data_IF_284907662062
#
_entry.id   IF_284907662062
#
_cell.length_a   1.000
_cell.length_b   1.000
_cell.length_c   1.000
_cell.angle_alpha   90.00
_cell.angle_beta   90.00
_cell.angle_gamma   90.00
#
_symmetry.space_group_name_H-M   'P 1'
#
loop_
_entity.id
_entity.type
_entity.pdbx_description
1 polymer ?
#
# COMPACT_ATOMS: atom_id res chain seq x y z
N UNK A 1 32.73 -13.78 -28.11
CA UNK A 1 33.28 -12.30 -27.85
C UNK A 1 31.70 -10.99 -28.43
N UNK A 2 31.62 -10.87 -27.48
CA UNK A 2 30.60 -9.61 -27.94
C UNK A 2 28.90 -10.38 -28.04
N UNK A 3 28.22 -10.26 -26.67
CA UNK A 3 27.26 -10.05 -26.74
C UNK A 3 26.51 -9.43 -25.57
N UNK A 4 27.14 -8.57 -25.29
CA UNK A 4 26.91 -7.45 -24.00
C UNK A 4 26.65 -6.48 -24.45
N UNK A 5 26.09 -6.15 -25.58
CA UNK A 5 25.63 -4.69 -25.76
C UNK A 5 23.93 -4.23 -26.71
N UNK A 6 23.17 -5.36 -26.14
CA UNK A 6 21.67 -4.56 -26.61
C UNK A 6 20.63 -4.51 -25.66
N UNK A 7 21.12 -4.45 -24.26
CA UNK A 7 19.98 -4.51 -23.17
C UNK A 7 19.52 -3.09 -22.69
N UNK A 8 19.79 -2.47 -23.10
CA UNK A 8 20.24 -0.92 -22.75
C UNK A 8 18.71 0.18 -23.06
N UNK A 9 18.06 -0.43 -23.82
CA UNK A 9 16.64 0.21 -24.38
C UNK A 9 15.70 -0.60 -24.81
N UNK A 10 15.35 -1.90 -24.16
CA UNK A 10 14.40 -2.58 -24.21
C UNK A 10 13.33 -2.22 -22.86
N UNK A 11 12.00 -1.58 -23.83
CA UNK A 11 11.19 -1.35 -23.42
C UNK A 11 10.31 -2.63 -23.27
N UNK A 12 9.10 -2.58 -22.31
CA UNK A 12 8.35 -4.18 -22.37
C UNK A 12 6.89 -3.72 -21.43
N UNK A 13 5.90 -4.13 -22.05
CA UNK A 13 4.30 -4.01 -20.99
C UNK A 13 4.51 -4.62 -20.02
N UNK A 14 4.15 -4.33 -19.21
CA UNK A 14 3.82 -4.94 -18.05
C UNK A 14 3.01 -6.64 -17.52
N UNK A 15 2.43 -6.78 -18.82
CA UNK A 15 2.06 -8.34 -19.29
C UNK A 15 2.94 -9.07 -19.40
N UNK A 16 3.73 -8.20 -20.65
CA UNK A 16 4.96 -9.05 -20.95
C UNK A 16 6.49 -9.49 -20.09
N UNK A 17 5.88 -8.43 -19.11
CA UNK A 17 7.18 -8.48 -18.38
C UNK A 17 7.09 -9.67 -17.16
N UNK A 18 5.59 -9.65 -16.58
CA UNK A 18 5.14 -10.51 -15.85
C UNK A 18 5.34 -11.96 -16.03
N UNK A 19 5.31 -12.35 -17.55
CA UNK A 19 5.23 -13.46 -17.53
C UNK A 19 6.55 -14.16 -17.64
N UNK A 20 7.77 -13.01 -17.63
CA UNK A 20 8.84 -13.99 -17.83
C UNK A 20 9.13 -15.08 -16.96
N UNK A 21 10.66 -15.68 -17.25
CA UNK A 21 10.64 -16.70 -15.77
C UNK A 21 11.50 -16.07 -15.33
N UNK A 22 11.67 -16.02 -13.77
CA UNK A 22 12.37 -14.90 -13.15
C UNK A 22 13.21 -16.13 -12.09
N UNK A 23 14.37 -16.19 -12.08
CA UNK A 23 14.89 -16.88 -10.68
C UNK A 23 14.33 -16.27 -9.58
N UNK A 24 14.08 -16.67 -8.35
CA UNK A 24 13.92 -15.70 -6.89
C UNK A 24 15.12 -15.47 -6.70
N UNK A 25 15.28 -14.50 -6.39
CA UNK A 25 16.75 -13.42 -5.60
C UNK A 25 16.59 -14.00 -4.36
N UNK A 26 15.09 -13.98 -4.01
CA UNK A 26 14.98 -14.19 -2.38
C UNK A 26 13.78 -14.64 -2.05
N UNK A 27 13.32 -15.07 -0.99
CA UNK A 27 11.88 -15.70 -0.12
C UNK A 27 11.76 -14.26 0.96
N UNK A 28 10.72 -13.88 0.69
CA UNK A 28 10.21 -12.87 1.58
C UNK A 28 9.83 -13.89 3.00
N UNK A 29 9.09 -12.79 4.03
CA UNK A 29 7.99 -13.60 4.47
C UNK A 29 6.63 -14.08 3.83
N UNK A 30 5.90 -14.68 4.65
CA UNK A 30 4.91 -15.71 3.97
C UNK A 30 5.11 -16.04 2.86
N UNK A 31 6.05 -16.91 2.76
CA UNK A 31 6.93 -17.40 1.48
C UNK A 31 6.27 -16.52 -0.09
N UNK A 32 6.51 -15.18 0.24
CA UNK A 32 6.43 -14.44 -0.89
C UNK A 32 7.83 -14.23 -1.69
N UNK A 33 7.99 -14.26 -3.35
CA UNK A 33 9.15 -13.92 -3.84
C UNK A 33 9.73 -12.73 -4.13
N UNK A 34 10.87 -12.47 -4.57
CA UNK A 34 11.14 -10.65 -4.64
C UNK A 34 12.02 -11.20 -5.89
N UNK A 35 12.01 -10.43 -6.84
CA UNK A 35 12.67 -10.31 -8.00
C UNK A 35 13.25 -9.17 -8.19
N UNK A 36 14.29 -8.97 -8.91
CA UNK A 36 15.00 -7.23 -9.15
C UNK A 36 15.52 -7.52 -10.72
N UNK A 37 15.16 -6.38 -11.73
CA UNK A 37 15.53 -6.05 -12.86
C UNK A 37 16.82 -4.92 -12.37
N UNK A 38 17.00 -4.22 -11.46
CA UNK A 38 18.23 -3.94 -11.13
C UNK A 38 19.42 -4.53 -9.52
N UNK A 39 20.73 -4.10 -9.97
CA UNK A 39 20.81 -4.79 -8.80
C UNK A 39 20.64 -3.61 -7.43
N UNK A 40 20.38 -4.78 -6.50
CA UNK A 40 20.09 -3.53 -5.32
C UNK A 40 21.38 -4.00 -3.91
N UNK A 41 21.84 -3.32 -3.48
CA UNK A 41 22.82 -3.15 -2.39
C UNK A 41 21.40 -4.05 -1.45
N UNK A 42 22.43 -4.51 -0.22
CA UNK A 42 21.36 -5.50 0.72
C UNK A 42 20.94 -4.31 1.57
N UNK A 43 20.97 -2.96 1.45
CA UNK A 43 20.14 -1.98 2.64
C UNK A 43 19.08 -1.65 1.91
N UNK A 44 19.27 -1.34 0.48
CA UNK A 44 18.22 -0.86 -0.62
C UNK A 44 17.40 -2.39 -0.76
N UNK A 45 17.32 -3.62 -0.81
CA UNK A 45 16.54 -4.74 -0.69
C UNK A 45 16.00 -5.18 0.60
N UNK A 46 16.72 -4.28 1.41
CA UNK A 46 16.34 -4.73 3.27
C UNK A 46 15.18 -3.65 3.28
N UNK A 47 15.39 -2.43 2.93
CA UNK A 47 13.99 -1.57 3.23
C UNK A 47 13.11 -1.10 2.13
N UNK A 48 13.42 -2.13 0.92
CA UNK A 48 12.70 -1.40 -0.04
C UNK A 48 11.37 -2.84 0.32
N UNK A 49 11.39 -3.78 0.85
CA UNK A 49 10.64 -5.13 0.31
C UNK A 49 10.72 -5.91 1.87
N UNK A 50 12.37 -6.22 1.99
CA UNK A 50 12.31 -6.91 3.34
C UNK A 50 11.54 -6.76 4.52
N UNK A 51 12.00 -5.37 4.83
CA UNK A 51 11.04 -5.30 6.38
C UNK A 51 10.04 -5.25 6.15
N UNK A 52 9.31 -4.50 5.38
CA UNK A 52 7.84 -3.97 4.71
C UNK A 52 7.37 -5.27 5.09
N UNK A 53 7.67 -6.24 4.30
CA UNK A 53 7.00 -7.25 3.62
C UNK A 53 6.69 -8.11 5.56
N UNK A 54 8.19 -8.17 6.24
CA UNK A 54 8.01 -8.92 7.84
C UNK A 54 6.97 -8.22 8.13
N UNK A 55 6.91 -6.75 8.21
CA UNK A 55 5.77 -6.42 8.97
C UNK A 55 4.46 -6.54 8.99
N UNK A 56 3.99 -6.91 7.73
CA UNK A 56 2.49 -7.31 6.92
C UNK A 56 1.90 -8.33 8.07
N UNK A 57 0.55 -7.91 8.56
CA UNK A 57 0.19 -9.31 9.44
C UNK A 57 -0.31 -10.53 8.90
N UNK A 58 0.22 -11.82 9.30
CA UNK A 58 0.24 -13.07 8.20
C UNK A 58 -1.14 -13.05 8.03
N UNK A 59 -2.27 -12.59 9.07
CA UNK A 59 -3.78 -12.53 8.70
C UNK A 59 -4.27 -12.04 7.44
N UNK A 60 -3.46 -10.58 6.96
CA UNK A 60 -3.21 -10.21 6.09
C UNK A 60 -3.15 -10.85 4.76
N UNK A 61 -1.40 -11.12 4.54
CA UNK A 61 -1.03 -11.83 3.87
C UNK A 61 -1.36 -13.23 3.38
N UNK A 62 -2.37 -13.67 4.36
CA UNK A 62 -2.74 -15.13 3.85
C UNK A 62 -4.42 -14.71 3.10
N UNK A 63 -4.61 -13.29 2.85
CA UNK A 63 -5.80 -12.93 2.51
C UNK A 63 -5.40 -13.03 0.82
N UNK A 64 -4.11 -12.40 1.06
CA UNK A 64 -3.77 -12.10 -0.64
C UNK A 64 -2.95 -13.32 -1.39
N UNK A 65 -2.63 -14.36 -0.55
CA UNK A 65 -2.19 -15.49 -1.17
C UNK A 65 -1.00 -15.45 -1.38
N UNK A 66 -0.40 -16.03 -2.74
CA UNK A 66 1.12 -16.21 -3.52
C UNK A 66 0.63 -14.29 -3.78
N UNK A 67 2.26 -13.94 -3.60
CA UNK A 67 2.14 -11.99 -3.85
C UNK A 67 3.93 -12.70 -4.62
N UNK A 68 4.28 -12.12 -5.77
CA UNK A 68 5.62 -12.16 -6.18
C UNK A 68 5.93 -10.46 -6.48
N UNK A 69 6.96 -9.66 -5.75
CA UNK A 69 7.19 -8.67 -6.08
C UNK A 69 8.68 -8.62 -7.33
N UNK A 70 8.41 -7.19 -8.21
CA UNK A 70 9.22 -7.42 -9.53
C UNK A 70 9.82 -5.84 -9.09
N UNK A 71 10.83 -5.71 -8.75
CA UNK A 71 11.71 -4.59 -8.49
C UNK A 71 12.21 -4.54 -10.00
N UNK A 72 11.59 -2.60 -10.41
CA UNK A 72 12.26 -2.59 -11.74
C UNK A 72 12.18 -0.91 -11.48
N UNK A 73 13.05 -0.59 -12.47
CA UNK A 73 13.91 0.80 -13.26
C UNK A 73 12.35 1.61 -12.45
N UNK A 74 11.76 1.74 -13.84
CA UNK A 74 10.43 2.64 -14.15
C UNK A 74 9.31 2.14 -14.59
N UNK A 75 8.39 2.05 -13.99
CA UNK A 75 6.85 1.79 -15.17
C UNK A 75 6.52 3.37 -15.14
N UNK A 76 5.99 3.39 -16.62
CA UNK A 76 5.81 4.47 -17.60
C UNK A 76 4.03 4.34 -17.33
N UNK A 77 3.49 5.37 -17.54
CA UNK A 77 2.34 5.75 -17.75
C UNK A 77 1.70 5.63 -19.45
N UNK A 78 1.33 4.83 -19.73
CA UNK A 78 1.00 5.29 -21.40
C UNK A 78 -0.74 5.00 -21.92
N UNK A 79 -1.02 5.62 -22.81
CA UNK A 79 -2.27 5.37 -23.28
C UNK A 79 -2.06 4.19 -23.98
N UNK A 80 -1.46 3.19 -24.24
CA UNK A 80 -1.32 2.31 -24.70
C UNK A 80 -1.35 0.71 -23.23
N UNK A 81 -1.07 1.06 -22.40
CA UNK A 81 -0.73 0.59 -21.38
C UNK A 81 0.28 0.72 -20.22
N UNK A 82 0.69 -0.18 -19.31
CA UNK A 82 2.38 0.76 -18.40
C UNK A 82 3.42 -0.12 -19.08
N UNK A 83 3.93 0.36 -19.04
CA UNK A 83 5.51 -0.33 -19.89
C UNK A 83 6.27 -0.27 -18.89
N UNK A 84 7.24 -1.49 -18.27
CA UNK A 84 8.72 -1.38 -17.69
C UNK A 84 9.70 -0.71 -18.87
N UNK A 85 10.41 -0.07 -18.08
CA UNK A 85 11.06 0.97 -19.00
C UNK A 85 12.50 0.50 -17.85
N UNK A 86 13.37 0.33 -19.13
CA UNK A 86 15.27 0.60 -18.11
C UNK A 86 15.76 1.89 -18.23
N UNK A 87 15.47 2.57 -19.14
CA UNK A 87 16.20 3.94 -19.18
C UNK A 87 14.49 5.29 -18.61
N UNK A 88 14.92 6.12 -18.32
CA UNK A 88 13.74 7.38 -17.70
C UNK A 88 13.11 8.05 -18.52
N UNK A 89 11.65 7.12 -18.48
CA UNK A 89 11.07 7.79 -19.33
C UNK A 89 10.44 9.21 -19.48
N UNK A 90 9.70 9.57 -20.73
CA UNK A 90 9.00 10.91 -20.93
C UNK A 90 7.60 10.74 -20.68
N UNK A 91 7.34 11.42 -19.21
CA UNK A 91 5.92 11.87 -19.15
C UNK A 91 6.07 11.11 -17.71
N UNK A 92 4.31 10.76 -17.32
CA UNK A 92 4.25 9.99 -16.16
C UNK A 92 4.57 9.13 -15.87
N UNK A 93 4.90 8.67 -14.72
CA UNK A 93 5.52 7.22 -14.10
C UNK A 93 4.45 6.66 -13.36
N UNK A 94 4.25 5.51 -13.08
CA UNK A 94 3.79 5.01 -11.79
C UNK A 94 4.47 4.44 -10.46
N UNK A 95 4.34 5.10 -9.02
CA UNK A 95 5.26 4.69 -8.06
C UNK A 95 5.02 2.77 -7.96
N UNK A 96 3.70 2.22 -8.42
CA UNK A 96 3.94 0.82 -8.30
C UNK A 96 2.17 0.32 -9.60
N UNK A 97 2.40 -1.16 -10.00
CA UNK A 97 1.43 -1.90 -11.13
C UNK A 97 1.48 -3.41 -10.60
N UNK A 98 0.22 -3.91 -10.53
CA UNK A 98 -0.09 -4.86 -10.22
C UNK A 98 -1.34 -5.64 -10.99
N UNK A 99 -1.01 -6.84 -11.01
CA UNK A 99 -1.80 -7.67 -12.13
C UNK A 99 -1.72 -9.41 -11.67
N UNK A 100 -3.22 -9.75 -11.38
CA UNK A 100 -3.78 -11.07 -10.76
C UNK A 100 -3.11 -12.25 -12.17
N UNK A 101 -2.70 -12.61 -12.21
CA UNK A 101 -2.03 -14.06 -13.21
C UNK A 101 -1.88 -15.41 -12.51
N UNK A 102 -2.67 -16.60 -12.83
CA UNK A 102 -2.37 -18.03 -12.09
C UNK A 102 -2.65 -17.92 -10.48
N UNK A 103 -3.58 -17.29 -10.55
CA UNK A 103 -3.46 -17.41 -9.21
C UNK A 103 -2.36 -16.89 -8.04
N UNK A 104 -2.02 -15.74 -8.50
CA UNK A 104 -0.89 -14.98 -8.04
C UNK A 104 -1.06 -13.76 -8.23
N UNK A 105 -0.24 -13.31 -7.61
CA UNK A 105 -0.23 -11.32 -7.06
C UNK A 105 0.87 -11.21 -8.23
N UNK A 106 1.09 -10.38 -9.02
CA UNK A 106 2.78 -9.53 -9.52
C UNK A 106 2.72 -8.53 -9.36
N UNK A 107 2.96 -8.04 -8.29
CA UNK A 107 3.33 -6.45 -7.80
C UNK A 107 4.64 -6.17 -8.51
N UNK A 108 4.84 -4.97 -9.22
CA UNK A 108 5.40 -4.45 -10.01
C UNK A 108 5.84 -3.21 -8.91
N UNK A 109 7.21 -2.54 -8.99
CA UNK A 109 7.40 -1.84 -7.90
C UNK A 109 8.81 -1.17 -8.32
N UNK A 110 8.49 -0.07 -9.26
CA UNK A 110 9.49 0.66 -9.88
C UNK A 110 10.20 1.73 -8.25
N UNK A 111 11.30 1.38 -8.48
CA UNK A 111 12.42 1.97 -7.38
C UNK A 111 13.41 3.34 -7.38
N UNK A 112 13.70 3.79 -8.67
CA UNK A 112 14.76 4.75 -9.24
C UNK A 112 13.97 5.95 -8.84
N UNK A 113 12.63 6.56 -8.78
CA UNK A 113 12.12 7.92 -8.58
C UNK A 113 11.98 7.83 -7.43
N UNK A 114 12.11 7.27 -6.25
CA UNK A 114 11.73 6.95 -4.71
C UNK A 114 13.02 6.77 -4.13
N UNK A 115 13.44 7.10 -3.03
CA UNK A 115 14.49 6.60 -2.40
C UNK A 115 13.77 5.28 -1.61
N UNK A 116 14.58 4.53 -0.99
CA UNK A 116 14.48 2.87 -0.48
C UNK A 116 13.15 2.84 0.46
N UNK A 117 13.22 3.76 1.28
CA UNK A 117 11.81 4.02 2.43
C UNK A 117 10.23 4.15 1.66
N UNK A 118 10.57 5.30 0.67
CA UNK A 118 9.68 5.65 0.22
C UNK A 118 8.88 4.90 -0.91
N UNK A 119 9.59 3.88 -1.34
CA UNK A 119 9.53 2.76 -1.86
C UNK A 119 9.21 1.70 -1.34
N UNK A 120 9.53 1.81 -0.06
CA UNK A 120 9.13 0.60 0.66
C UNK A 120 7.55 0.99 1.58
N UNK A 121 6.87 2.19 1.60
CA UNK A 121 6.13 2.39 1.86
C UNK A 121 5.01 2.41 0.62
N UNK A 122 5.34 2.43 -0.35
CA UNK A 122 4.47 2.04 -1.62
C UNK A 122 4.13 0.44 -1.94
N UNK A 123 4.78 -0.26 -1.55
CA UNK A 123 4.46 -1.23 -1.37
C UNK A 123 3.71 -1.58 -0.31
N UNK A 124 4.24 -1.16 0.79
CA UNK A 124 2.95 -1.36 2.06
C UNK A 124 1.64 -0.54 1.33
N UNK A 125 1.77 0.48 0.27
CA UNK A 125 0.26 0.92 0.17
C UNK A 125 -0.62 0.05 -1.25
N UNK A 126 0.49 -0.48 -1.92
CA UNK A 126 0.06 -1.69 -2.72
C UNK A 126 -0.33 -3.04 -2.19
N UNK A 127 -0.23 -3.08 -1.06
CA UNK A 127 -0.65 -4.01 0.06
C UNK A 127 -2.18 -3.88 0.44
N UNK A 128 -2.46 -2.47 0.93
CA UNK A 128 -3.26 -2.45 1.08
C UNK A 128 -4.83 -2.04 0.49
N UNK A 129 -4.00 -1.86 -0.73
CA UNK A 129 -5.13 -1.56 -2.03
C UNK A 129 -5.47 -3.20 -2.41
N UNK A 130 -4.39 -4.14 -2.42
CA UNK A 130 -4.68 -5.55 -3.04
C UNK A 130 -5.47 -6.25 -2.24
N UNK A 131 -5.81 -5.70 -0.70
CA UNK A 131 -6.44 -6.04 0.36
C UNK A 131 -7.60 -5.96 0.80
N UNK A 132 -8.04 -4.54 0.60
CA UNK A 132 -9.14 -4.00 0.40
C UNK A 132 -10.10 -4.87 -0.12
N UNK A 133 -10.50 -5.49 -1.64
CA UNK A 133 -11.56 -6.28 -1.79
C UNK A 133 -11.44 -7.61 -1.58
N UNK A 134 -10.74 -7.85 -0.42
CA UNK A 134 -10.32 -9.24 -0.14
C UNK A 134 -10.97 -8.87 1.60
N UNK A 135 -11.22 -8.02 2.18
CA UNK A 135 -12.41 -7.50 3.19
C UNK A 135 -13.42 -8.71 3.28
N UNK A 136 -13.89 -9.40 4.64
CA UNK A 136 -14.76 -10.00 4.62
C UNK A 136 -16.19 -8.63 4.59
N UNK A 137 -17.44 -8.86 4.70
CA UNK A 137 -18.59 -8.05 4.88
C UNK A 137 -18.45 -7.42 6.36
N UNK A 138 -18.04 -8.48 7.55
CA UNK A 138 -18.38 -7.93 8.63
C UNK A 138 -17.02 -6.78 9.26
N UNK A 139 -16.21 -7.31 8.55
CA UNK A 139 -14.92 -6.08 8.92
C UNK A 139 -15.06 -4.83 8.28
N UNK A 140 -15.38 -4.93 6.64
CA UNK A 140 -15.86 -3.92 5.94
C UNK A 140 -17.14 -3.30 6.92
N UNK A 141 -18.42 -3.82 7.68
CA UNK A 141 -19.07 -2.98 8.51
C UNK A 141 -18.43 -2.54 9.61
N UNK A 142 -17.64 -3.02 10.36
CA UNK A 142 -17.33 -2.43 11.38
C UNK A 142 -16.36 -0.83 11.31
N UNK A 143 -15.79 -1.27 10.00
CA UNK A 143 -14.63 -0.55 9.22
C UNK A 143 -15.61 0.87 8.88
N UNK A 144 -16.75 0.91 8.13
CA UNK A 144 -17.74 1.66 8.24
C UNK A 144 -18.70 2.61 9.54
N UNK A 145 -18.95 1.58 10.13
CA UNK A 145 -19.41 2.18 11.10
C UNK A 145 -18.56 2.92 11.99
N UNK A 146 -17.61 3.02 12.05
CA UNK A 146 -16.14 3.67 12.69
C UNK A 146 -16.15 4.82 11.95
N UNK A 147 -16.01 4.90 10.48
CA UNK A 147 -16.04 6.11 9.81
C UNK A 147 -17.19 7.25 10.09
N UNK A 148 -18.90 6.89 9.79
CA UNK A 148 -19.90 7.26 10.25
C UNK A 148 -19.87 7.59 11.18
N UNK A 149 -19.23 7.09 12.40
CA UNK A 149 -19.38 7.96 13.76
C UNK A 149 -18.58 9.40 14.31
N UNK A 150 -17.26 9.31 12.99
CA UNK A 150 -16.04 10.09 12.95
C UNK A 150 -16.94 11.50 12.05
N UNK A 151 -17.51 10.80 10.80
CA UNK A 151 -18.78 11.63 10.26
C UNK A 151 -19.38 12.83 11.40
N UNK A 152 -20.34 11.90 12.07
CA UNK A 152 -21.26 12.68 12.88
C UNK A 152 -20.58 13.16 14.07
N UNK A 153 -19.43 12.88 14.53
CA UNK A 153 -18.62 13.57 15.34
C UNK A 153 -18.29 14.78 14.57
N UNK A 154 -18.51 14.90 13.27
CA UNK A 154 -17.47 16.40 12.67
C UNK A 154 -16.39 16.19 12.41
N UNK A 155 -15.47 14.91 12.30
CA UNK A 155 -14.02 14.95 12.20
C UNK A 155 -14.00 15.40 11.01
N UNK A 156 -12.84 16.53 10.62
CA UNK A 156 -12.40 16.92 9.58
C UNK A 156 -11.57 16.10 8.66
N UNK A 157 -10.50 16.07 9.75
CA UNK A 157 -9.14 15.28 9.38
C UNK A 157 -8.86 13.97 8.80
N UNK A 158 -8.02 13.60 8.35
CA UNK A 158 -7.71 11.87 7.72
C UNK A 158 -6.06 11.89 7.47
N UNK A 159 -5.60 10.92 7.12
CA UNK A 159 -4.86 10.17 6.91
C UNK A 159 -3.98 10.58 6.07
N UNK A 160 -4.72 10.87 4.65
CA UNK A 160 -3.87 11.10 3.40
C UNK A 160 -4.68 12.29 2.93
N UNK A 161 -4.42 13.05 1.85
CA UNK A 161 -4.92 13.72 1.25
C UNK A 161 -5.82 13.25 0.35
N UNK A 162 -6.00 12.30 -0.34
CA UNK A 162 -7.23 11.49 -1.06
C UNK A 162 -8.14 11.62 -0.44
N UNK A 163 -7.94 10.88 0.78
CA UNK A 163 -9.16 10.44 1.87
C UNK A 163 -9.58 11.70 2.35
N UNK A 164 -8.67 12.80 2.39
CA UNK A 164 -8.98 14.05 3.09
C UNK A 164 -10.70 14.72 1.30
N UNK A 165 -9.91 14.28 0.64
CA UNK A 165 -10.56 14.94 -0.56
C UNK A 165 -11.83 14.13 -0.89
N UNK A 166 -11.74 13.02 -0.65
CA UNK A 166 -13.26 12.56 -0.87
C UNK A 166 -14.04 12.33 0.28
N UNK A 167 -13.32 12.74 1.34
CA UNK A 167 -14.62 13.41 2.65
C UNK A 167 -15.29 14.31 2.84
N UNK A 168 -14.69 15.20 1.85
CA UNK A 168 -14.95 17.14 1.78
C UNK A 168 -16.61 16.58 1.12
N UNK A 169 -16.82 16.25 0.34
CA UNK A 169 -18.23 16.52 -0.30
C UNK A 169 -19.04 16.07 0.95
N UNK A 170 -18.75 14.68 1.74
CA UNK A 170 -19.88 14.26 2.48
C UNK A 170 -20.24 15.54 4.14
N UNK A 171 -18.58 15.82 4.38
CA UNK A 171 -19.34 16.82 5.40
C UNK A 171 -19.63 18.15 5.02
N UNK A 172 -19.87 18.36 4.03
CA UNK A 172 -20.77 19.18 2.93
C UNK A 172 -22.36 19.66 3.24
N UNK A 173 -22.77 18.75 3.23
CA UNK A 173 -24.41 18.72 4.21
C UNK A 173 -25.24 18.96 3.53
N UNK A 174 -25.24 18.91 1.72
CA UNK A 174 -26.72 19.15 1.19
C UNK A 174 -26.57 17.54 1.10
N UNK A 175 -27.59 16.74 2.10
CA UNK A 175 -28.01 15.78 1.86
C UNK A 175 -29.28 15.78 0.22
N UNK A 176 -28.72 15.44 -0.73
CA UNK A 176 -29.80 15.20 -2.10
C UNK A 176 -29.86 13.72 -1.92
N UNK A 177 -31.08 13.56 -1.82
CA UNK A 177 -31.17 11.78 -2.33
C UNK A 177 -30.79 11.24 -3.25
N UNK A 178 -29.92 11.99 -4.33
CA UNK A 178 -29.18 11.99 -5.49
C UNK A 178 -27.65 11.42 -5.27
N UNK A 179 -27.06 11.44 -4.15
CA UNK A 179 -25.76 11.72 -3.70
C UNK A 179 -25.50 10.22 -3.37
N UNK A 180 -25.96 9.00 -3.13
CA UNK A 180 -25.85 7.99 -3.64
C UNK A 180 -24.83 6.93 -2.41
N UNK A 181 -25.48 5.99 -2.73
CA UNK A 181 -23.90 5.42 -1.63
C UNK A 181 -22.58 5.26 -2.41
N UNK A 182 -22.54 5.73 -3.27
CA UNK A 182 -20.98 5.40 -4.09
C UNK A 182 -19.91 6.68 -3.32
N UNK A 183 -20.31 7.68 -3.60
CA UNK A 183 -19.12 8.80 -2.79
C UNK A 183 -18.68 8.37 -1.14
N UNK A 184 -19.72 7.82 -0.23
CA UNK A 184 -19.33 7.01 0.67
C UNK A 184 -18.52 6.00 0.90
N UNK A 185 -18.84 4.90 -0.07
CA UNK A 185 -18.02 3.63 -0.69
C UNK A 185 -16.97 4.23 -1.04
N UNK A 186 -16.24 4.83 -1.90
CA UNK A 186 -15.41 5.51 -2.35
C UNK A 186 -14.40 6.61 -1.23
N UNK A 187 -14.83 7.06 -0.61
CA UNK A 187 -14.27 7.84 0.88
C UNK A 187 -13.65 6.36 1.51
N UNK A 188 -14.78 5.40 1.76
CA UNK A 188 -14.11 4.19 2.49
C UNK A 188 -13.21 3.13 2.12
N UNK A 189 -13.03 3.18 0.91
CA UNK A 189 -11.97 2.50 0.07
C UNK A 189 -10.80 3.35 0.24
N UNK A 190 -10.64 4.75 -0.01
CA UNK A 190 -9.40 5.31 0.11
C UNK A 190 -9.22 5.90 1.79
N UNK A 191 -9.73 5.84 2.22
CA UNK A 191 -9.71 6.11 4.09
C UNK A 191 -8.91 4.32 4.50
N UNK A 192 -9.81 3.16 4.05
CA UNK A 192 -9.21 1.93 4.19
C UNK A 192 -7.92 1.81 3.74
N UNK A 193 -7.57 2.07 2.52
CA UNK A 193 -6.25 1.87 2.24
C UNK A 193 -5.06 2.58 2.30
N UNK A 194 -5.20 4.05 2.96
CA UNK A 194 -4.27 4.47 3.95
C UNK A 194 -3.97 4.39 4.84
N UNK A 195 -5.32 3.98 5.72
CA UNK A 195 -4.94 3.56 7.20
C UNK A 195 -4.26 1.79 7.35
N UNK A 196 -4.66 1.16 6.40
CA UNK A 196 -4.04 0.24 6.48
C UNK A 196 -2.47 0.10 6.42
N UNK A 197 -1.86 1.07 5.27
CA UNK A 197 -0.94 1.56 4.68
C UNK A 197 -0.41 1.78 5.82
N UNK A 198 -0.59 2.61 6.82
CA UNK A 198 -0.14 3.43 7.83
C UNK A 198 -0.02 2.65 8.85
N UNK A 199 -1.25 1.69 9.62
CA UNK A 199 -0.88 0.85 10.56
C UNK A 199 0.33 -0.18 9.78
N UNK A 200 0.47 -0.95 8.95
CA UNK A 200 1.68 -1.67 8.74
C UNK A 200 2.95 -0.80 8.85
N UNK A 201 3.01 0.27 7.87
CA UNK A 201 4.23 0.50 8.18
C UNK A 201 4.42 1.29 9.87
N UNK A 202 3.47 1.77 10.35
CA UNK A 202 3.94 1.79 12.26
C UNK A 202 4.07 0.17 13.05
N UNK A 203 3.98 -0.86 12.16
CA UNK A 203 4.83 -1.95 12.47
C UNK A 203 6.17 -2.38 12.28
N UNK A 204 6.20 -1.25 10.56
CA UNK A 204 7.75 -2.10 10.27
C UNK A 204 8.67 -0.58 11.07
N UNK A 205 8.79 0.21 11.75
CA UNK A 205 9.41 1.23 12.29
C UNK A 205 8.46 2.29 12.70
N UNK A 206 9.16 2.95 14.10
CA UNK A 206 8.10 4.12 14.86
C UNK A 206 8.29 5.44 13.24
N UNK A 207 7.05 5.64 13.40
CA UNK A 207 6.03 6.80 12.88
C UNK A 207 6.17 8.15 13.20
N UNK A 208 6.25 9.26 13.03
CA UNK A 208 6.00 10.64 13.81
C UNK A 208 4.31 11.10 13.23
N UNK A 209 3.85 10.83 14.29
CA UNK A 209 2.17 11.53 13.80
C UNK A 209 2.24 12.71 13.63
N UNK A 210 1.72 12.85 12.10
CA UNK A 210 1.15 14.32 11.79
C UNK A 210 0.23 14.91 12.73
N UNK A 211 0.32 15.95 12.88
CA UNK A 211 -0.76 16.61 14.10
C UNK A 211 -1.11 17.90 12.75
N UNK A 212 -2.52 18.57 12.99
CA UNK A 212 -2.89 19.40 12.07
C UNK A 212 -4.60 19.31 11.61
N UNK A 213 -5.44 20.37 10.98
CA UNK A 213 -6.42 20.58 10.77
C UNK A 213 -7.15 19.64 9.68
N UNK A 214 -6.01 19.16 8.95
CA UNK A 214 -6.27 18.39 7.91
C UNK A 214 -5.83 17.03 7.84
N UNK A 215 -5.12 16.94 9.52
CA UNK A 215 -4.79 15.37 9.84
C UNK A 215 -5.61 14.72 10.88
N UNK A 216 -5.77 13.22 10.90
CA UNK A 216 -6.38 12.89 11.54
C UNK A 216 -6.19 12.73 13.05
N UNK A 217 -7.32 13.31 14.12
CA UNK A 217 -7.36 13.85 15.50
C UNK A 217 -6.49 12.42 16.26
N UNK A 218 -5.65 11.76 17.16
CA UNK A 218 -4.98 11.09 18.11
C UNK A 218 -6.32 10.03 18.25
N UNK A 219 -7.64 10.75 18.82
CA UNK A 219 -8.07 9.38 19.42
C UNK A 219 -9.00 8.77 17.87
N UNK A 220 -9.43 9.19 17.36
CA UNK A 220 -9.39 8.85 16.20
C UNK A 220 -8.71 7.57 15.58
N UNK A 221 -7.22 8.53 14.92
CA UNK A 221 -6.19 7.54 14.64
C UNK A 221 -5.86 6.11 15.68
N UNK A 222 -5.59 6.57 16.83
CA UNK A 222 -5.74 4.96 17.96
C UNK A 222 -6.78 4.14 17.62
N UNK A 223 -8.43 4.55 17.77
CA UNK A 223 -9.64 3.75 17.11
C UNK A 223 -9.38 2.69 16.21
N UNK A 224 -8.56 3.80 14.69
CA UNK A 224 -8.37 2.78 13.71
C UNK A 224 -7.32 2.31 13.62
N UNK A 225 -6.51 2.44 14.62
CA UNK A 225 -5.12 1.22 14.66
C UNK A 225 -5.25 0.48 15.53
N UNK A 226 -5.90 0.34 16.53
CA UNK A 226 -6.79 -0.94 17.22
C UNK A 226 -7.86 -1.40 16.72
N UNK A 227 -8.72 -1.03 15.73
CA UNK A 227 -9.74 -1.57 14.45
C UNK A 227 -8.75 -3.04 14.04
N UNK A 228 -7.48 -2.24 12.87
CA UNK A 228 -6.99 -2.67 12.24
C UNK A 228 -6.33 -3.99 13.59
N UNK A 229 -5.57 -3.71 14.24
CA UNK A 229 -5.14 -4.53 15.25
C UNK A 229 -5.84 -5.80 15.73
N UNK A 230 -7.08 -5.25 15.88
CA UNK A 230 -8.60 -6.39 15.97
C UNK A 230 -8.66 -7.42 14.57
N UNK A 231 -8.89 -6.56 13.02
CA UNK A 231 -9.16 -7.21 12.02
C UNK A 231 -7.43 -8.13 12.10
N UNK A 232 -6.68 -7.74 11.72
CA UNK A 232 -5.27 -8.26 11.26
C UNK A 232 -3.98 -7.84 12.70
N UNK A 233 -4.15 -9.06 13.47
CA UNK A 233 -3.30 -9.00 14.42
C UNK A 233 -1.61 -8.69 14.24
N UNK A 234 -0.88 -8.16 14.32
CA UNK A 234 0.30 -7.93 14.24
C UNK A 234 1.26 -9.42 14.31
N UNK A 235 2.27 -9.54 13.92
CA UNK A 235 3.19 -10.39 14.17
C UNK A 235 3.68 -10.92 15.30
N UNK A 236 4.28 -11.61 16.06
CA UNK A 236 5.05 -12.06 17.40
C UNK A 236 6.19 -10.90 17.26
N UNK A 237 6.18 -10.20 18.30
CA UNK A 237 7.27 -8.71 18.57
C UNK A 237 6.87 -7.64 17.87
N UNK A 238 6.01 -7.65 17.00
CA UNK A 238 5.90 -6.33 16.78
C UNK A 238 4.37 -5.63 17.32
N UNK A 239 4.09 -4.22 17.60
CA UNK A 239 3.31 -3.99 18.40
C UNK A 239 2.59 -2.49 17.60
N UNK A 240 1.97 -2.21 17.23
CA UNK A 240 1.44 -0.98 16.89
C UNK A 240 1.46 0.31 18.28
N UNK A 241 1.42 0.11 19.43
CA UNK A 241 1.27 0.92 20.39
C UNK A 241 3.03 0.57 21.33
N UNK A 242 3.68 1.65 21.42
CA UNK A 242 4.10 1.13 22.84
C UNK A 242 4.05 1.29 23.73
N UNK A 243 4.66 0.19 24.63
CA UNK A 243 4.13 -0.15 26.05
C UNK A 243 4.27 1.00 27.38
N UNK A 244 4.78 2.19 26.35
CA UNK A 244 4.64 3.47 27.57
C UNK A 244 3.38 4.44 26.94
N UNK A 245 2.86 4.09 26.06
CA UNK A 245 1.72 4.69 25.75
C UNK A 245 0.25 4.49 26.78
N UNK A 246 0.54 3.53 27.45
CA UNK A 246 -0.21 2.52 28.25
C UNK A 246 -1.16 3.09 29.34
N UNK A 247 -0.75 4.35 29.79
CA UNK A 247 -0.97 4.43 30.88
C UNK A 247 -1.40 6.53 30.85
N UNK A 248 -2.88 6.65 30.58
CA UNK A 248 -3.19 7.74 30.72
C UNK A 248 -2.98 9.13 29.71
N UNK A 249 -3.32 9.31 29.16
CA UNK A 249 -4.12 10.44 28.38
C UNK A 249 -5.32 10.34 27.57
#
# INVERSE_FOLDING_TARGET
MNDQHSAENQTLSVAEYIRRTFVPISHLSHDWEMHSAVPLTPAEERTMVREPAQAVPAAAAKRLGSLRVLVVPYVSCSGTGDMVCFSKPKGETHSSVWSETDGRINLVLPCHELDAHDTGFEFLASIAELLHPRLTSQELDRYTALLEEELRSGVTGEMDEEAVRAKQPLLKGRASPRRGRAPFEHYRTVSFISTMAEYVHGLWHDVQIRIGAEHLPLPQLRRRMELLAEMFPPNPGYRVFSAEMGKDE
#
